data_IF_708808472132
#
_entry.id   IF_708808472132
#
_cell.length_a   1.000
_cell.length_b   1.000
_cell.length_c   1.000
_cell.angle_alpha   90.00
_cell.angle_beta   90.00
_cell.angle_gamma   90.00
#
_symmetry.space_group_name_H-M   'P 1'
#
loop_
_entity.id
_entity.type
_entity.pdbx_description
1 polymer ?
#
# COMPACT_ATOMS: atom_id res chain seq x y z
N UNK A 1 11.04 -22.81 -9.46
CA UNK A 1 11.06 -21.78 -8.14
C UNK A 1 10.49 -20.72 -8.78
N UNK A 2 9.83 -20.14 -8.04
CA UNK A 2 8.91 -18.46 -8.06
C UNK A 2 10.08 -17.66 -7.64
N UNK A 3 10.14 -16.38 -8.63
CA UNK A 3 10.95 -15.65 -7.94
C UNK A 3 10.10 -14.28 -7.07
N UNK A 4 10.46 -13.53 -6.30
CA UNK A 4 10.09 -12.41 -5.84
C UNK A 4 10.61 -11.42 -5.83
N UNK A 5 10.02 -10.13 -6.65
CA UNK A 5 10.94 -8.86 -6.82
C UNK A 5 9.93 -7.86 -5.59
N UNK A 6 11.12 -7.26 -5.00
CA UNK A 6 10.03 -6.06 -3.92
C UNK A 6 10.39 -4.94 -4.71
N UNK A 7 9.02 -4.37 -4.47
CA UNK A 7 8.49 -2.97 -5.55
C UNK A 7 9.17 -2.24 -4.80
N UNK A 8 9.83 -1.95 -4.01
CA UNK A 8 10.64 -0.77 -3.41
C UNK A 8 11.92 -0.61 -4.17
N UNK A 9 12.25 -1.82 -4.63
CA UNK A 9 13.64 -1.66 -5.04
C UNK A 9 13.37 -1.49 -6.62
N UNK A 10 12.14 -0.85 -7.12
CA UNK A 10 12.60 -0.31 -8.80
C UNK A 10 13.28 0.92 -8.67
N UNK A 11 14.67 1.05 -8.60
CA UNK A 11 15.20 2.17 -8.83
C UNK A 11 14.96 2.65 -10.63
N UNK A 12 14.17 4.01 -10.16
CA UNK A 12 14.03 4.88 -11.47
C UNK A 12 14.79 4.47 -12.50
N UNK A 13 15.26 3.73 -13.62
CA UNK A 13 15.75 3.68 -14.51
C UNK A 13 15.39 5.40 -15.52
N UNK A 14 16.39 6.21 -15.02
CA UNK A 14 16.41 7.29 -15.46
C UNK A 14 16.19 7.41 -17.26
N UNK A 15 14.84 7.65 -17.76
CA UNK A 15 14.96 7.87 -18.74
C UNK A 15 14.76 9.14 -18.88
N UNK A 16 15.62 10.55 -19.31
CA UNK A 16 15.70 11.53 -19.32
C UNK A 16 14.37 12.64 -19.78
N UNK A 17 13.38 12.28 -19.31
CA UNK A 17 12.38 13.60 -19.62
C UNK A 17 12.56 14.26 -18.64
N UNK A 18 12.95 15.72 -19.17
CA UNK A 18 12.85 16.85 -18.55
C UNK A 18 11.69 16.90 -17.39
N UNK A 19 11.66 16.63 -16.02
CA UNK A 19 11.12 16.79 -15.33
C UNK A 19 11.37 18.25 -14.76
N UNK A 20 10.14 19.25 -14.96
CA UNK A 20 10.06 20.34 -14.30
C UNK A 20 10.45 20.10 -12.61
N UNK A 21 11.08 20.83 -11.89
CA UNK A 21 10.89 20.59 -10.57
C UNK A 21 10.03 21.01 -10.21
N UNK A 22 9.58 20.16 -8.86
CA UNK A 22 8.09 20.20 -8.24
C UNK A 22 8.92 21.03 -6.99
N UNK A 23 8.40 22.46 -6.59
CA UNK A 23 8.69 22.96 -5.89
C UNK A 23 7.98 22.11 -4.45
N UNK A 24 9.30 21.71 -3.85
CA UNK A 24 9.17 21.55 -2.15
C UNK A 24 8.37 22.68 -1.81
N UNK A 25 6.74 22.37 -2.00
CA UNK A 25 5.98 22.92 -1.09
C UNK A 25 6.03 22.27 0.25
N UNK A 26 6.43 23.22 1.21
CA UNK A 26 6.12 22.88 3.21
C UNK A 26 4.98 22.76 2.94
N UNK A 27 4.08 21.71 2.41
CA UNK A 27 2.61 21.09 3.31
C UNK A 27 2.72 21.44 4.54
N UNK A 28 1.42 22.51 4.83
CA UNK A 28 1.21 23.21 6.33
C UNK A 28 0.53 22.23 7.06
N UNK A 29 0.80 21.79 8.50
CA UNK A 29 0.11 21.12 8.97
C UNK A 29 -1.16 20.88 8.69
N UNK A 30 -2.00 21.90 8.64
CA UNK A 30 -3.43 22.35 8.38
C UNK A 30 -3.85 21.36 7.05
N UNK A 31 -3.32 21.12 6.15
CA UNK A 31 -3.13 20.25 4.95
C UNK A 31 -3.09 18.98 5.10
N UNK A 32 -1.87 18.64 5.81
CA UNK A 32 -2.81 17.26 6.80
C UNK A 32 -3.21 16.36 7.23
N UNK A 33 -3.77 17.44 8.67
CA UNK A 33 -5.01 17.21 8.79
C UNK A 33 -5.98 17.13 7.89
N UNK A 34 -6.48 18.08 6.97
CA UNK A 34 -7.07 18.17 5.79
C UNK A 34 -6.74 16.63 5.13
N UNK A 35 -5.76 15.73 5.06
CA UNK A 35 -6.03 14.65 4.15
C UNK A 35 -6.01 13.39 5.65
N UNK A 36 -6.02 13.73 6.28
CA UNK A 36 -6.42 12.97 7.73
C UNK A 36 -7.39 13.12 7.74
N UNK A 37 -8.75 14.42 7.67
CA UNK A 37 -9.70 14.43 8.00
C UNK A 37 -10.72 14.08 6.46
N UNK A 38 -10.34 14.05 5.47
CA UNK A 38 -10.61 13.45 4.14
C UNK A 38 -10.46 11.77 4.29
N UNK A 39 -9.66 11.22 5.21
CA UNK A 39 -9.51 9.65 5.89
C UNK A 39 -10.80 9.02 6.55
N UNK A 40 -11.27 10.75 7.25
CA UNK A 40 -11.93 10.64 8.09
C UNK A 40 -13.29 10.78 7.81
N UNK A 41 -14.22 11.10 6.86
CA UNK A 41 -15.53 11.39 6.61
C UNK A 41 -15.90 10.59 5.41
N UNK A 42 -16.98 9.75 5.75
CA UNK A 42 -18.62 9.25 5.58
C UNK A 42 -18.10 7.82 5.00
N UNK A 43 -18.84 7.24 5.66
CA UNK A 43 -19.53 6.29 5.97
C UNK A 43 -19.45 4.83 5.23
N UNK A 44 -18.30 4.23 5.33
CA UNK A 44 -17.83 2.84 5.94
C UNK A 44 -16.86 2.70 6.86
N UNK A 45 -17.96 2.42 7.73
CA UNK A 45 -17.08 1.32 8.93
C UNK A 45 -16.14 0.74 9.06
N UNK A 46 -14.60 0.75 8.56
CA UNK A 46 -13.62 0.04 8.79
C UNK A 46 -13.17 -0.79 10.08
N UNK A 47 -13.54 -2.24 9.51
CA UNK A 47 -13.15 -3.41 10.50
C UNK A 47 -11.55 -3.08 11.03
N UNK A 48 -11.02 -2.96 12.13
CA UNK A 48 -9.80 -2.98 12.62
C UNK A 48 -9.11 -4.35 12.22
N UNK A 49 -8.05 -4.56 12.61
CA UNK A 49 -7.25 -5.94 11.63
C UNK A 49 -7.28 -6.68 12.79
N UNK A 50 -7.29 -6.11 14.16
CA UNK A 50 -7.56 -6.38 15.60
C UNK A 50 -8.88 -7.77 15.81
N UNK A 51 -9.91 -7.05 15.08
CA UNK A 51 -11.04 -7.67 15.32
C UNK A 51 -11.99 -8.50 14.07
N UNK A 52 -10.60 -9.06 12.91
CA UNK A 52 -10.74 -10.25 11.94
C UNK A 52 -10.80 -11.68 12.71
N UNK A 53 -11.75 -12.63 12.45
CA UNK A 53 -11.80 -13.47 12.97
C UNK A 53 -11.81 -14.42 11.62
N UNK A 54 -11.58 -15.58 11.84
CA UNK A 54 -12.03 -16.60 10.89
C UNK A 54 -13.42 -16.79 10.44
N UNK A 55 -13.57 -17.08 9.18
CA UNK A 55 -14.92 -17.21 8.40
C UNK A 55 -15.91 -16.09 8.42
N UNK A 56 -14.98 -14.77 8.75
CA UNK A 56 -15.90 -13.97 8.53
C UNK A 56 -16.63 -13.65 7.23
N UNK A 57 -17.42 -12.97 6.24
CA UNK A 57 -17.57 -13.36 5.14
C UNK A 57 -17.17 -11.90 4.61
N UNK A 58 -17.41 -10.87 4.74
CA UNK A 58 -17.43 -9.75 4.37
C UNK A 58 -16.88 -8.43 5.21
N UNK A 59 -15.75 -8.02 5.04
CA UNK A 59 -15.45 -6.78 6.04
C UNK A 59 -14.32 -5.88 4.54
N UNK A 60 -14.74 -4.83 5.59
CA UNK A 60 -13.82 -3.90 4.70
C UNK A 60 -12.71 -3.04 6.03
N UNK A 61 -11.35 -3.30 5.48
CA UNK A 61 -10.15 -2.97 6.20
C UNK A 61 -9.62 -1.83 6.03
N UNK A 62 -9.05 -0.40 6.35
CA UNK A 62 -8.34 0.59 6.00
C UNK A 62 -6.58 0.23 6.30
N UNK A 63 -5.78 -0.16 5.61
CA UNK A 63 -4.73 -0.49 5.92
C UNK A 63 -3.72 0.72 4.84
N UNK A 64 -2.56 0.94 5.45
CA UNK A 64 -1.36 0.98 4.68
C UNK A 64 -0.61 0.03 4.44
N UNK A 65 -0.29 -0.01 3.00
CA UNK A 65 0.71 -1.17 2.06
C UNK A 65 2.48 -0.72 2.70
N UNK A 66 2.89 -1.49 3.95
CA UNK A 66 3.99 -1.26 4.16
C UNK A 66 5.18 -1.80 3.51
N UNK A 67 5.43 -3.49 2.38
CA UNK A 67 5.56 -3.60 1.46
C UNK A 67 4.56 -4.34 0.21
N UNK A 68 5.23 -4.59 -0.63
CA UNK A 68 4.99 -5.40 -1.74
C UNK A 68 6.02 -6.11 -2.61
N UNK A 69 5.52 -7.42 -2.82
CA UNK A 69 5.92 -8.41 -3.36
C UNK A 69 5.30 -8.76 -4.76
N UNK A 70 5.91 -9.03 -5.64
CA UNK A 70 5.46 -9.47 -7.44
C UNK A 70 5.87 -10.89 -7.14
N UNK A 71 5.36 -11.84 -7.30
CA UNK A 71 5.65 -13.15 -7.50
C UNK A 71 5.15 -12.99 -9.31
N UNK A 72 6.41 -13.39 -10.18
CA UNK A 72 6.16 -13.92 -11.32
C UNK A 72 6.62 -15.08 -11.59
N UNK A 73 6.69 -15.66 -13.04
CA UNK A 73 7.14 -16.60 -13.66
C UNK A 73 8.31 -16.57 -14.50
N UNK A 74 9.69 -17.15 -13.89
CA UNK A 74 10.60 -16.82 -14.29
C UNK A 74 10.69 -16.69 -15.76
N UNK A 75 10.19 -17.82 -16.50
CA UNK A 75 10.16 -17.81 -17.99
C UNK A 75 9.72 -17.30 -18.68
N UNK A 76 8.47 -16.36 -18.66
CA UNK A 76 7.70 -15.73 -19.14
C UNK A 76 7.06 -14.55 -18.73
N UNK A 77 8.25 -14.26 -17.75
CA UNK A 77 7.63 -12.77 -16.76
C UNK A 77 6.22 -12.62 -16.33
N UNK A 78 5.40 -13.59 -16.74
CA UNK A 78 4.06 -13.84 -16.14
C UNK A 78 3.66 -13.48 -14.78
N UNK A 79 2.90 -12.37 -14.50
CA UNK A 79 2.91 -11.92 -13.33
C UNK A 79 1.61 -13.06 -12.31
N UNK A 80 1.61 -13.52 -11.20
CA UNK A 80 1.05 -14.71 -10.72
C UNK A 80 0.49 -14.29 -9.33
N UNK A 81 0.79 -13.74 -8.58
CA UNK A 81 0.76 -13.05 -7.05
C UNK A 81 1.43 -12.13 -7.13
N UNK A 82 0.95 -11.80 -5.51
CA UNK A 82 1.16 -10.37 -5.03
C UNK A 82 1.46 -10.79 -3.25
N UNK A 83 2.22 -10.36 -3.01
CA UNK A 83 2.36 -10.58 -1.63
C UNK A 83 2.63 -8.92 -0.73
N UNK A 84 1.63 -8.55 -0.13
CA UNK A 84 1.72 -7.63 1.00
C UNK A 84 2.34 -7.77 2.66
N UNK A 85 2.73 -6.69 2.92
CA UNK A 85 2.67 -6.68 4.71
C UNK A 85 1.82 -4.93 4.50
N UNK A 86 0.79 -5.35 5.44
CA UNK A 86 -0.47 -4.27 5.67
C UNK A 86 -0.42 -3.64 7.04
N UNK A 87 -0.27 -2.51 7.37
CA UNK A 87 -0.96 -2.10 8.41
C UNK A 87 -1.90 -1.36 9.01
N UNK A 88 -2.48 -1.18 10.10
CA UNK A 88 -3.92 -0.63 10.05
C UNK A 88 -3.16 0.55 10.88
N UNK A 89 -5.17 1.44 11.12
CA UNK A 89 -4.85 2.72 11.80
C UNK A 89 -3.77 2.67 13.70
N UNK A 90 -4.12 1.22 13.88
CA UNK A 90 -3.77 0.99 15.56
C UNK A 90 -2.63 0.18 15.36
N UNK A 91 -1.80 0.24 14.16
CA UNK A 91 -0.16 -0.03 13.98
C UNK A 91 -0.51 -1.39 14.07
N UNK A 92 -1.28 -2.44 13.73
CA UNK A 92 -1.44 -3.97 13.56
C UNK A 92 -0.99 -4.22 12.18
N UNK A 93 -0.90 -5.15 12.40
CA UNK A 93 -0.02 -5.86 11.17
C UNK A 93 -0.15 -7.04 10.39
N UNK A 94 -0.68 -7.18 9.21
CA UNK A 94 -0.99 -8.46 8.48
C UNK A 94 -0.81 -8.68 6.94
N UNK A 95 -0.36 -9.81 7.39
CA UNK A 95 0.66 -10.05 5.99
C UNK A 95 -0.90 -11.15 4.78
N UNK A 96 -0.65 -10.38 3.49
CA UNK A 96 -2.01 -10.74 2.55
C UNK A 96 -1.25 -11.37 1.17
N UNK A 97 -1.49 -12.47 0.83
CA UNK A 97 -1.10 -13.35 -0.64
C UNK A 97 -1.84 -14.04 -1.35
#
# INVERSE_FOLDING_TARGET
PFQKKNLQQASFVSATRRRNPVKSTTTSVPELQAIQAKMGSAGDEFTPLSQLEYGMDKCKVRVRVSRLWESFNPKDDTLFGLDCLLIDDQGKTMQAR
#
